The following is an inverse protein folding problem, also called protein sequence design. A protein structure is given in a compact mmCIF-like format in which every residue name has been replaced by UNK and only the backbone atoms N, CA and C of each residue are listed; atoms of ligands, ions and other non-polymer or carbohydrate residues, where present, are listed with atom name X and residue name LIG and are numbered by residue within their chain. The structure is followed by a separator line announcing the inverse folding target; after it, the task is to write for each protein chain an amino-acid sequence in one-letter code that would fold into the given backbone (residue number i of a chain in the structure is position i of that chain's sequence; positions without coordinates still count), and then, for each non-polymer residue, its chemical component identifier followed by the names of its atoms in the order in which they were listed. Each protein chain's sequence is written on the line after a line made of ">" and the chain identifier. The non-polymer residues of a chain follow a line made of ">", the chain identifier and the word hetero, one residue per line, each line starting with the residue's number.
data_IF_328057052104
#
_entry.id   IF_328057052104
#
_cell.length_a   1.000
_cell.length_b   1.000
_cell.length_c   1.000
_cell.angle_alpha   90.00
_cell.angle_beta   90.00
_cell.angle_gamma   90.00
#
_symmetry.space_group_name_H-M   'P 1'
#
loop_
_entity.id
_entity.type
_entity.pdbx_description
1 polymer ?
#
# COMPACT_ATOMS: atom_id res chain seq x y z
N UNK A 1 4.95 32.84 38.44
CA UNK A 1 6.29 32.53 37.46
C UNK A 1 6.64 31.28 36.52
N UNK A 2 6.80 32.06 35.64
CA UNK A 2 7.64 32.27 34.35
C UNK A 2 8.32 30.71 33.47
N UNK A 3 8.41 30.28 32.98
CA UNK A 3 8.19 30.26 31.50
C UNK A 3 8.71 29.72 30.73
N UNK A 4 7.75 29.15 29.29
CA UNK A 4 8.07 29.22 28.24
C UNK A 4 9.58 28.91 27.40
N UNK A 5 9.28 28.12 26.95
CA UNK A 5 10.10 28.00 25.75
C UNK A 5 9.31 26.90 24.14
N UNK A 6 9.12 27.94 23.95
CA UNK A 6 7.90 27.53 22.49
C UNK A 6 10.03 27.96 21.22
N UNK A 7 9.73 26.99 20.40
CA UNK A 7 10.70 26.94 19.44
C UNK A 7 9.92 27.04 18.42
N UNK A 8 8.95 28.18 17.91
CA UNK A 8 9.12 28.43 16.11
C UNK A 8 9.62 28.58 15.38
N UNK A 9 10.13 28.12 14.37
CA UNK A 9 10.77 29.03 13.19
C UNK A 9 10.27 29.32 12.20
N UNK A 10 9.87 30.81 11.95
CA UNK A 10 9.06 31.32 11.00
C UNK A 10 10.06 32.09 10.60
N UNK A 11 10.10 32.14 9.10
CA UNK A 11 10.84 32.95 8.14
C UNK A 11 10.65 32.20 6.35
N UNK A 12 10.49 32.99 5.66
CA UNK A 12 9.75 34.16 5.49
C UNK A 12 8.40 34.05 4.32
N UNK A 13 7.63 35.21 4.71
CA UNK A 13 7.73 36.59 4.46
C UNK A 13 6.94 36.88 2.81
N UNK A 14 5.69 37.53 2.87
CA UNK A 14 5.07 38.66 2.47
C UNK A 14 5.47 38.67 0.59
N UNK A 15 4.03 38.33 -0.17
CA UNK A 15 3.24 38.77 -0.75
C UNK A 15 1.83 39.14 -1.09
N UNK A 16 1.67 40.53 -0.55
CA UNK A 16 0.61 40.80 -0.06
C UNK A 16 -0.04 41.10 -2.17
N UNK A 17 -1.04 39.79 -2.06
CA UNK A 17 -1.29 40.02 -3.58
C UNK A 17 -3.24 39.62 -3.54
N UNK A 18 -3.88 40.27 -3.51
CA UNK A 18 -5.03 39.65 -3.66
C UNK A 18 -5.29 38.28 -4.52
N UNK A 19 -5.64 37.11 -3.50
CA UNK A 19 -6.34 36.11 -4.61
C UNK A 19 -7.29 35.51 -3.50
N UNK A 20 -8.52 35.36 -3.76
CA UNK A 20 -9.76 34.43 -3.81
C UNK A 20 -8.69 33.20 -3.69
N UNK A 21 -8.01 32.32 -3.03
CA UNK A 21 -7.56 31.29 -2.91
C UNK A 21 -8.30 30.22 -2.35
N UNK A 22 -9.25 29.81 -2.46
CA UNK A 22 -10.05 28.86 -2.64
C UNK A 22 -8.96 27.43 -1.13
N UNK A 23 -9.85 28.03 -0.05
CA UNK A 23 -8.81 27.34 0.99
C UNK A 23 -9.83 25.46 0.31
N UNK A 24 -9.23 24.44 -0.53
CA UNK A 24 -9.65 23.53 -0.67
C UNK A 24 -9.45 22.89 1.05
N UNK A 25 -10.88 23.30 1.26
CA UNK A 25 -11.03 22.19 2.76
C UNK A 25 -10.98 20.32 2.14
N UNK A 26 -9.19 20.41 2.17
CA UNK A 26 -9.30 18.68 2.38
C UNK A 26 -10.06 18.53 3.37
N UNK A 27 -11.26 17.63 2.63
CA UNK A 27 -12.15 16.96 4.03
C UNK A 27 -11.71 15.42 4.00
N UNK A 28 -11.03 15.68 5.07
CA UNK A 28 -10.70 14.46 5.71
C UNK A 28 -11.47 13.03 4.85
N UNK A 29 -10.49 12.03 4.39
CA UNK A 29 -10.98 11.03 3.94
C UNK A 29 -12.02 10.13 4.62
N UNK A 30 -13.43 9.71 4.35
CA UNK A 30 -13.96 9.47 5.36
C UNK A 30 -13.58 8.24 5.56
N UNK A 31 -14.14 7.35 7.10
CA UNK A 31 -13.49 6.01 7.53
C UNK A 31 -14.18 5.35 6.98
N UNK A 32 -14.93 5.26 5.96
CA UNK A 32 -15.14 4.05 5.36
C UNK A 32 -14.52 3.80 4.00
N UNK A 33 -14.00 5.20 3.38
CA UNK A 33 -12.81 4.85 2.31
C UNK A 33 -10.95 4.72 2.97
N UNK A 34 -10.86 5.00 4.21
CA UNK A 34 -9.41 4.47 5.12
C UNK A 34 -9.70 3.53 5.01
N UNK A 35 -10.80 2.97 5.56
CA UNK A 35 -10.84 1.32 5.86
C UNK A 35 -10.88 0.40 4.60
N UNK A 36 -11.04 0.74 3.68
CA UNK A 36 -11.08 0.33 2.32
C UNK A 36 -9.79 0.43 1.88
N UNK A 37 -9.41 1.65 2.08
CA UNK A 37 -7.43 1.93 1.39
C UNK A 37 -6.91 0.85 2.37
N UNK A 38 -7.08 0.73 4.14
CA UNK A 38 -6.32 -0.52 4.92
C UNK A 38 -6.21 -1.76 3.96
N UNK A 39 -7.72 -2.55 3.97
CA UNK A 39 -8.17 -2.92 3.43
C UNK A 39 -7.08 -3.84 1.62
N UNK A 40 -7.27 -2.82 1.05
CA UNK A 40 -6.68 -2.92 -0.30
C UNK A 40 -5.34 -2.98 -0.30
N UNK A 41 -4.62 -2.07 0.79
CA UNK A 41 -3.08 -2.14 0.97
C UNK A 41 -2.70 -2.98 1.46
N UNK A 42 -3.42 -3.66 2.51
CA UNK A 42 -2.90 -5.08 3.16
C UNK A 42 -2.73 -6.15 1.73
N UNK A 43 -3.76 -6.31 1.08
CA UNK A 43 -3.83 -7.15 -0.41
C UNK A 43 -2.56 -7.04 -0.66
N UNK A 44 -2.07 -6.32 -1.62
CA UNK A 44 -1.75 -5.15 -2.32
C UNK A 44 -0.08 -5.88 -1.63
N UNK A 45 -0.07 -5.51 -0.35
CA UNK A 45 1.66 -5.80 0.37
C UNK A 45 1.39 -7.43 0.54
N UNK A 46 0.72 -8.11 0.88
CA UNK A 46 0.94 -9.93 0.81
C UNK A 46 1.34 -10.29 -0.76
N UNK A 47 0.32 -9.35 -1.74
CA UNK A 47 0.79 -9.94 -3.26
C UNK A 47 2.49 -10.00 -3.48
N UNK A 48 2.75 -8.39 -2.97
CA UNK A 48 4.25 -8.04 -3.06
C UNK A 48 5.24 -8.77 -2.95
N UNK A 49 5.15 -9.03 -0.92
CA UNK A 49 5.68 -10.22 -0.49
C UNK A 49 5.63 -12.08 -0.93
N UNK A 50 4.71 -11.57 -2.10
CA UNK A 50 4.33 -13.19 -2.35
C UNK A 50 5.85 -13.06 -4.05
N UNK A 51 5.49 -12.22 -4.40
CA UNK A 51 6.66 -11.88 -5.61
C UNK A 51 8.05 -11.76 -5.36
N UNK A 52 8.22 -11.00 -4.24
CA UNK A 52 9.66 -11.04 -3.52
C UNK A 52 10.13 -12.39 -3.06
N UNK A 53 9.24 -12.80 -2.20
CA UNK A 53 9.75 -14.17 -1.52
C UNK A 53 10.15 -15.47 -2.73
N UNK A 54 9.09 -15.27 -4.45
CA UNK A 54 9.48 -15.98 -5.15
C UNK A 54 10.42 -15.79 -5.83
N UNK A 55 10.49 -14.72 -6.37
CA UNK A 55 12.01 -13.87 -7.35
C UNK A 55 13.26 -14.07 -6.12
N UNK A 56 13.43 -14.32 -4.64
CA UNK A 56 14.62 -14.39 -4.46
C UNK A 56 14.69 -15.44 -3.83
N UNK A 57 13.53 -16.62 -3.59
CA UNK A 57 14.03 -17.67 -2.75
C UNK A 57 12.97 -19.33 -3.86
N UNK A 58 12.82 -18.76 -5.33
CA UNK A 58 12.25 -19.50 -6.32
C UNK A 58 10.63 -19.83 -5.59
N UNK A 59 9.98 -19.98 -6.92
CA UNK A 59 8.18 -20.22 -6.42
C UNK A 59 7.72 -19.43 -7.99
N UNK A 60 6.80 -19.20 -8.02
CA UNK A 60 5.80 -18.75 -8.80
C UNK A 60 5.05 -17.52 -8.74
N UNK A 61 5.62 -15.90 -9.36
CA UNK A 61 5.88 -15.61 -9.00
C UNK A 61 4.26 -14.05 -9.66
N UNK A 62 4.08 -15.25 -10.36
CA UNK A 62 1.95 -15.48 -11.03
C UNK A 62 1.46 -15.07 -10.04
N UNK A 63 1.15 -16.41 -9.28
CA UNK A 63 0.10 -15.81 -7.78
C UNK A 63 -0.10 -14.46 -7.43
N UNK A 64 0.95 -13.84 -6.42
CA UNK A 64 1.32 -12.63 -6.18
C UNK A 64 0.77 -11.23 -7.64
N UNK A 65 0.93 -11.30 -8.45
CA UNK A 65 0.20 -10.67 -10.04
C UNK A 65 -0.95 -10.99 -10.43
N UNK A 66 -1.28 -11.96 -10.00
CA UNK A 66 -2.80 -12.19 -10.10
C UNK A 66 -3.46 -11.85 -9.23
N UNK A 67 -3.01 -11.86 -8.03
CA UNK A 67 -3.47 -11.02 -6.51
C UNK A 67 -3.76 -9.66 -6.82
N UNK A 68 -2.74 -9.35 -6.98
CA UNK A 68 -2.12 -7.83 -6.97
C UNK A 68 -3.13 -7.00 -8.75
N UNK A 69 -3.46 -8.01 -9.75
CA UNK A 69 -4.77 -7.42 -10.77
C UNK A 69 -5.93 -8.04 -9.95
N UNK A 70 -6.00 -8.52 -9.00
CA UNK A 70 -7.84 -8.79 -8.85
C UNK A 70 -8.01 -7.71 -7.72
N UNK A 71 -7.32 -7.30 -6.81
CA UNK A 71 -7.35 -6.58 -6.23
C UNK A 71 -7.33 -4.80 -7.21
N UNK A 72 -6.60 -4.57 -8.07
CA UNK A 72 -6.49 -3.36 -8.64
C UNK A 72 -8.07 -3.30 -9.25
N UNK A 73 -8.75 -4.87 -10.00
CA UNK A 73 -9.77 -4.24 -10.68
C UNK A 73 -11.06 -4.46 -9.75
N UNK A 74 -10.87 -4.53 -8.39
CA UNK A 74 -11.81 -4.34 -7.28
C UNK A 74 -11.87 -2.79 -7.14
N UNK A 75 -10.83 -2.38 -6.94
CA UNK A 75 -10.41 -1.01 -6.64
C UNK A 75 -10.76 -0.19 -7.96
N UNK A 76 -10.24 -0.25 -9.18
CA UNK A 76 -11.29 0.16 -10.70
C UNK A 76 -12.63 0.10 -10.19
N UNK A 77 -13.38 -1.26 -9.88
CA UNK A 77 -14.53 -1.22 -10.29
C UNK A 77 -15.61 0.21 -8.87
N UNK A 78 -14.74 -0.27 -7.70
CA UNK A 78 -14.81 1.16 -6.74
C UNK A 78 -14.86 2.47 -7.02
N UNK A 79 -13.75 2.74 -7.68
CA UNK A 79 -13.58 4.01 -7.90
C UNK A 79 -14.80 4.43 -9.68
N UNK A 80 -15.31 3.71 -10.43
CA UNK A 80 -16.50 3.88 -10.93
C UNK A 80 -17.47 4.58 -9.99
N UNK A 81 -17.75 4.03 -8.93
CA UNK A 81 -18.36 4.68 -8.37
C UNK A 81 -18.07 5.58 -6.82
N UNK A 82 -16.94 5.74 -6.47
CA UNK A 82 -16.77 7.07 -5.97
C UNK A 82 -15.25 7.41 -6.41
N UNK A 83 -14.89 8.87 -6.58
CA UNK A 83 -13.59 9.06 -7.88
C UNK A 83 -12.73 9.48 -6.14
N UNK A 84 -12.87 9.71 -4.77
CA UNK A 84 -11.94 9.83 -4.20
C UNK A 84 -10.91 8.75 -3.96
N UNK A 85 -11.16 7.29 -4.73
CA UNK A 85 -10.45 6.03 -4.71
C UNK A 85 -9.60 5.94 -5.62
N UNK A 86 -9.24 7.34 -6.56
CA UNK A 86 -8.34 7.70 -7.74
C UNK A 86 -7.11 7.46 -6.83
N UNK A 87 -6.48 8.30 -5.84
CA UNK A 87 -5.41 8.50 -5.22
C UNK A 87 -5.12 7.00 -4.67
N UNK A 88 -5.65 6.07 -3.92
CA UNK A 88 -6.29 4.94 -3.44
C UNK A 88 -5.39 3.90 -4.60
N UNK A 89 -6.08 4.53 -5.56
CA UNK A 89 -5.58 3.20 -7.19
C UNK A 89 -4.18 3.60 -7.03
N UNK A 90 -3.63 4.21 -7.72
CA UNK A 90 -2.58 5.29 -8.42
C UNK A 90 -1.64 4.94 -7.10
N UNK A 91 -1.54 5.62 -5.72
CA UNK A 91 -0.44 4.88 -4.52
C UNK A 91 -0.70 3.43 -4.40
N UNK A 92 -1.86 2.74 -4.62
CA UNK A 92 -1.30 1.12 -4.43
C UNK A 92 -0.74 0.36 -5.71
N UNK A 93 -0.76 0.89 -6.64
CA UNK A 93 0.03 1.07 -8.33
C UNK A 93 1.92 1.18 -7.91
N UNK A 94 2.02 2.47 -7.43
CA UNK A 94 3.50 2.86 -7.07
C UNK A 94 3.92 2.24 -5.64
N UNK A 95 3.15 1.78 -5.00
CA UNK A 95 3.70 1.27 -4.15
C UNK A 95 3.76 -0.11 -4.38
N UNK A 96 3.34 -0.73 -5.03
CA UNK A 96 3.68 -1.95 -5.05
C UNK A 96 4.88 -2.47 -6.18
N UNK A 97 5.12 -1.73 -6.97
CA UNK A 97 6.04 -1.25 -8.09
C UNK A 97 7.28 -1.27 -7.61
N UNK A 98 7.16 0.23 -6.10
CA UNK A 98 8.34 0.58 -5.72
C UNK A 98 8.80 -0.85 -4.50
N UNK A 99 8.14 -0.94 -4.32
CA UNK A 99 7.99 -2.63 -3.28
C UNK A 99 9.32 -3.65 -3.98
N UNK A 100 8.94 -3.75 -5.63
CA UNK A 100 9.24 -4.60 -6.48
C UNK A 100 10.79 -4.33 -7.03
N UNK A 101 10.61 -3.13 -6.67
CA UNK A 101 11.92 -2.15 -7.37
C UNK A 101 13.12 -2.32 -6.36
N UNK A 102 12.24 -1.80 -5.14
CA UNK A 102 13.75 -1.46 -3.83
C UNK A 102 14.19 -3.14 -3.72
N UNK A 103 13.03 -4.06 -3.88
CA UNK A 103 13.62 -5.65 -3.14
C UNK A 103 14.29 -6.47 -4.67
N UNK A 104 14.38 -5.93 -5.71
CA UNK A 104 15.45 -6.33 -7.15
C UNK A 104 16.40 -5.91 -6.59
N UNK A 105 16.60 -4.37 -5.84
CA UNK A 105 18.35 -3.67 -6.17
C UNK A 105 18.46 -3.95 -5.07
N UNK A 106 17.76 -4.55 -3.42
CA UNK A 106 18.44 -4.99 -2.55
C UNK A 106 18.95 -6.77 -2.61
N UNK A 107 18.69 -7.37 -3.48
CA UNK A 107 18.49 -9.06 -4.28
C UNK A 107 20.16 -8.77 -4.73
N UNK A 108 20.34 -7.68 -5.79
CA UNK A 108 21.53 -7.27 -6.51
C UNK A 108 22.50 -7.12 -5.71
N UNK A 109 22.39 -6.17 -4.63
CA UNK A 109 23.30 -5.57 -3.80
C UNK A 109 23.89 -6.99 -2.70
N UNK A 110 22.79 -7.40 -2.55
CA UNK A 110 23.31 -8.05 -0.98
C UNK A 110 23.19 -9.88 -1.47
N UNK A 111 22.90 -10.12 -2.88
CA UNK A 111 22.34 -11.52 -3.30
C UNK A 111 20.99 -11.99 -3.15
N UNK A 112 20.56 -12.46 -4.10
CA UNK A 112 19.33 -13.51 -3.91
C UNK A 112 19.48 -14.53 -2.66
N UNK A 113 20.21 -15.03 -2.78
CA UNK A 113 20.80 -16.55 -1.42
C UNK A 113 20.70 -15.36 0.07
N UNK A 114 20.70 -14.47 0.30
CA UNK A 114 21.57 -13.66 1.22
C UNK A 114 20.04 -13.14 2.04
N UNK A 115 19.02 -12.37 0.64
CA UNK A 115 17.75 -12.20 1.04
C UNK A 115 16.45 -13.31 1.18
N UNK A 116 16.71 -14.12 0.68
CA UNK A 116 16.17 -15.32 0.56
C UNK A 116 16.32 -16.16 1.94
N UNK A 117 17.27 -16.36 2.84
CA UNK A 117 17.88 -16.54 3.90
C UNK A 117 17.02 -16.01 4.90
N UNK A 118 17.07 -14.04 5.03
CA UNK A 118 15.88 -13.35 5.39
C UNK A 118 14.19 -13.73 5.52
N UNK A 119 13.97 -14.57 4.36
CA UNK A 119 12.48 -15.02 4.05
C UNK A 119 12.82 -16.21 5.12
N UNK A 120 13.20 -16.99 5.42
CA UNK A 120 13.60 -18.16 5.84
C UNK A 120 14.06 -18.02 7.33
N UNK A 121 14.02 -17.10 7.38
CA UNK A 121 14.47 -16.72 9.28
C UNK A 121 13.53 -16.59 9.85
N UNK A 122 13.31 -17.07 11.52
CA UNK A 122 12.30 -17.31 12.21
C UNK A 122 12.68 -15.24 12.94
N UNK A 123 13.44 -14.76 12.45
CA UNK A 123 13.40 -12.61 12.83
C UNK A 123 12.81 -12.02 11.61
N UNK A 124 12.13 -13.19 10.67
CA UNK A 124 11.68 -12.28 9.61
C UNK A 124 10.42 -11.35 10.35
N UNK A 125 10.75 -9.98 9.65
CA UNK A 125 9.84 -9.18 10.85
C UNK A 125 8.36 -9.60 10.52
N UNK A 126 7.49 -9.75 11.65
CA UNK A 126 6.17 -9.90 11.89
C UNK A 126 5.26 -9.71 10.87
N UNK A 127 5.22 -8.43 10.24
CA UNK A 127 4.45 -7.95 9.53
C UNK A 127 4.61 -8.77 7.73
N UNK A 128 6.21 -8.89 7.53
CA UNK A 128 6.45 -9.75 6.26
C UNK A 128 6.20 -11.33 6.64
N UNK A 129 5.99 -11.93 7.48
CA UNK A 129 5.20 -13.24 8.13
C UNK A 129 4.24 -13.29 7.96
N UNK A 130 3.44 -12.12 8.58
CA UNK A 130 2.10 -12.53 8.58
C UNK A 130 1.42 -11.70 6.75
N UNK A 131 1.90 -11.40 6.30
CA UNK A 131 1.81 -10.64 4.64
C UNK A 131 1.86 -12.15 3.79
N UNK A 132 2.82 -13.10 4.21
CA UNK A 132 3.10 -14.01 3.32
C UNK A 132 1.98 -14.90 3.68
N UNK A 133 1.68 -15.01 4.81
CA UNK A 133 0.86 -16.26 5.29
C UNK A 133 -0.59 -15.30 4.56
N UNK A 134 -1.20 -14.42 4.71
CA UNK A 134 -2.09 -13.57 4.74
C UNK A 134 -2.55 -14.09 2.66
N UNK A 135 -1.31 -13.58 2.18
CA UNK A 135 -0.81 -13.86 0.43
C UNK A 135 -1.23 -15.67 0.35
N UNK A 136 -0.52 -16.59 0.99
CA UNK A 136 -0.82 -18.03 1.03
C UNK A 136 -2.65 -17.88 0.98
N UNK A 137 -3.12 -17.65 1.58
CA UNK A 137 -4.91 -17.78 2.21
C UNK A 137 -5.40 -16.90 1.08
N UNK A 138 -4.80 -15.55 0.38
CA UNK A 138 -5.63 -15.25 -0.75
C UNK A 138 -5.43 -15.74 -1.96
N UNK A 139 -4.61 -16.61 -2.43
CA UNK A 139 -4.11 -17.36 -3.38
C UNK A 139 -4.91 -18.70 -3.60
N UNK A 140 -5.48 -19.09 -2.54
CA UNK A 140 -7.01 -20.28 -2.97
C UNK A 140 -7.94 -19.38 -3.66
N UNK A 141 -8.97 -20.31 -4.12
CA UNK A 141 -10.14 -19.92 -4.38
C UNK A 141 -11.36 -19.01 -3.84
N UNK A 142 -10.93 -19.11 -2.29
CA UNK A 142 -12.37 -18.82 -1.24
C UNK A 142 -11.51 -17.62 -1.06
N UNK A 143 -10.37 -17.50 -1.29
CA UNK A 143 -9.55 -15.80 -0.68
C UNK A 143 -9.79 -14.74 -2.80
N UNK A 144 -9.25 -15.60 -3.16
CA UNK A 144 -9.83 -14.90 -5.01
C UNK A 144 -10.98 -14.30 -4.76
N UNK A 145 -12.16 -15.00 -4.37
CA UNK A 145 -13.11 -14.46 -4.12
C UNK A 145 -13.68 -13.45 -3.09
N UNK A 146 -13.19 -13.67 -2.23
CA UNK A 146 -13.27 -12.44 -1.15
C UNK A 146 -12.79 -10.79 -1.45
N UNK A 147 -11.18 -11.25 -2.27
CA UNK A 147 -10.75 -9.88 -3.05
C UNK A 147 -12.25 -9.14 -3.80
N UNK A 148 -12.77 -9.94 -4.55
CA UNK A 148 -13.45 -10.07 -5.39
C UNK A 148 -14.82 -9.35 -4.90
N UNK A 149 -15.06 -9.67 -3.53
CA UNK A 149 -16.27 -9.23 -3.07
C UNK A 149 -15.98 -8.09 -1.93
N UNK A 150 -14.85 -7.62 -1.99
CA UNK A 150 -14.46 -6.51 -0.94
C UNK A 150 -15.51 -5.18 -1.37
N UNK A 151 -16.30 -5.05 -0.36
CA UNK A 151 -17.41 -3.90 0.27
C UNK A 151 -16.76 -2.58 -0.72
N UNK A 152 -17.32 -1.92 -1.52
CA UNK A 152 -16.88 -0.79 -1.80
C UNK A 152 -17.25 0.19 -0.95
N UNK A 153 -16.35 1.61 -0.31
CA UNK A 153 -17.29 2.62 0.48
C UNK A 153 -18.08 3.64 -0.45
N UNK A 154 -19.29 2.96 1.05
CA UNK A 154 -20.90 4.28 0.67
C UNK A 154 -20.51 5.66 0.48
N UNK A 155 -21.15 6.42 -0.56
CA UNK A 155 -21.21 7.69 -0.73
C UNK A 155 -21.85 8.40 -0.03
N UNK A 156 -21.35 8.44 1.39
CA UNK A 156 -21.58 9.41 2.26
C UNK A 156 -21.39 10.98 1.85
#
# INVERSE_FOLDING_TARGET
>A
MRGVLAIALAVGLLGTGATLGLAVAQTAPSPAVEEFAESVGAVAFAAGQMVIQARVCGGDEKIGHDIRKLIGDRVRQCLATDSRLKEIAEQMDAAFDSMLTNAAVTAERRGKETVCALYRSPDLQVEVATALQMGTQLATDAGRERISRLPCPAKD
#
